data_IF_769513877302
#
_entry.id   IF_769513877302
#
_cell.length_a   1.000
_cell.length_b   1.000
_cell.length_c   1.000
_cell.angle_alpha   90.00
_cell.angle_beta   90.00
_cell.angle_gamma   90.00
#
_symmetry.space_group_name_H-M   'P 1'
#
loop_
_entity.id
_entity.type
_entity.pdbx_description
1 polymer ?
#
# COMPACT_ATOMS: atom_id res chain seq x y z
N UNK A 1 9.31 -32.12 -12.60
CA UNK A 1 9.97 -31.05 -11.58
C UNK A 1 9.27 -30.04 -11.23
N UNK A 2 8.80 -29.95 -9.98
CA UNK A 2 8.01 -29.21 -9.66
C UNK A 2 8.61 -28.45 -8.03
N UNK A 3 9.07 -27.64 -8.63
CA UNK A 3 9.76 -26.50 -7.52
C UNK A 3 9.60 -24.99 -8.19
N UNK A 4 9.09 -24.08 -6.60
CA UNK A 4 8.94 -23.02 -6.99
C UNK A 4 7.68 -22.24 -7.53
N UNK A 5 6.94 -22.57 -6.71
CA UNK A 5 5.65 -22.45 -6.53
C UNK A 5 5.93 -20.82 -5.33
N UNK A 6 6.59 -20.23 -5.03
CA UNK A 6 7.09 -19.22 -3.90
C UNK A 6 6.16 -18.52 -3.71
N UNK A 7 5.11 -18.71 -2.82
CA UNK A 7 4.46 -17.09 -2.43
C UNK A 7 5.31 -16.27 -2.12
N UNK A 8 4.49 -15.36 -3.15
CA UNK A 8 5.43 -13.61 -2.87
C UNK A 8 4.58 -12.84 -1.95
N UNK A 9 3.97 -13.38 -0.63
CA UNK A 9 3.75 -12.56 0.45
C UNK A 9 5.03 -12.40 1.54
N UNK A 10 5.79 -11.58 0.94
CA UNK A 10 6.78 -11.11 1.64
C UNK A 10 6.94 -9.58 1.43
N UNK A 11 7.06 -8.92 2.20
CA UNK A 11 7.30 -7.80 2.66
C UNK A 11 6.03 -6.34 1.95
N UNK A 12 5.53 -5.95 2.86
CA UNK A 12 5.80 -4.73 3.58
C UNK A 12 4.99 -4.57 4.93
N UNK A 13 6.37 -4.18 5.45
CA UNK A 13 7.08 -3.79 6.59
C UNK A 13 7.89 -2.95 6.82
N UNK A 14 7.59 -1.71 7.00
CA UNK A 14 8.76 -0.58 7.38
C UNK A 14 8.24 0.96 7.11
N UNK A 15 7.11 1.33 7.58
CA UNK A 15 7.21 2.64 7.78
C UNK A 15 6.27 3.56 8.96
N UNK A 16 6.35 3.96 9.67
CA UNK A 16 8.19 5.22 9.86
C UNK A 16 8.06 5.29 11.96
N UNK A 17 8.84 4.01 12.65
CA UNK A 17 8.50 4.38 14.10
C UNK A 17 10.01 5.40 14.78
N UNK A 18 10.25 6.39 14.08
CA UNK A 18 10.96 6.81 14.62
C UNK A 18 10.96 8.71 14.37
N UNK A 19 9.99 9.26 14.49
CA UNK A 19 9.85 11.07 14.87
C UNK A 19 9.18 10.70 16.46
N UNK A 20 10.17 11.02 17.19
CA UNK A 20 10.14 10.74 18.20
C UNK A 20 9.76 12.02 19.04
N UNK A 21 8.51 12.75 19.56
CA UNK A 21 8.57 13.28 20.26
C UNK A 21 7.83 14.62 20.58
N UNK A 22 8.00 14.83 19.27
CA UNK A 22 7.06 16.25 18.85
C UNK A 22 5.61 16.31 18.55
N UNK A 23 5.28 15.06 18.34
CA UNK A 23 4.08 14.67 17.00
C UNK A 23 2.96 14.06 18.18
N UNK A 24 3.42 14.04 19.72
CA UNK A 24 2.03 13.02 20.43
C UNK A 24 1.27 14.16 20.38
N UNK A 25 0.97 15.45 20.23
CA UNK A 25 0.06 16.41 19.93
C UNK A 25 -0.80 17.05 19.01
N UNK A 26 -0.54 16.48 17.98
CA UNK A 26 -0.99 16.63 16.23
C UNK A 26 -1.92 15.68 15.78
N UNK A 27 -3.34 15.83 16.37
CA UNK A 27 -4.49 15.30 15.92
C UNK A 27 -4.69 15.14 14.36
N UNK A 28 -3.92 16.36 13.78
CA UNK A 28 -4.13 16.58 11.81
C UNK A 28 -3.42 15.32 11.38
N UNK A 29 -2.06 14.68 11.85
CA UNK A 29 -1.09 14.00 11.65
C UNK A 29 -1.86 12.86 11.70
N UNK A 30 -2.26 12.30 12.86
CA UNK A 30 -2.91 11.11 13.25
C UNK A 30 -4.13 10.63 12.08
N UNK A 31 -4.83 11.75 11.85
CA UNK A 31 -5.84 11.58 11.25
C UNK A 31 -5.59 11.49 9.26
N UNK A 32 -4.45 12.15 9.21
CA UNK A 32 -3.68 11.59 7.99
C UNK A 32 -2.95 10.54 7.68
N UNK A 33 -2.00 10.21 8.92
CA UNK A 33 -1.86 8.81 8.59
C UNK A 33 -2.93 7.84 8.50
N UNK A 34 -3.85 8.39 9.15
CA UNK A 34 -5.08 7.26 9.38
C UNK A 34 -6.12 7.25 8.37
N UNK A 35 -6.14 8.07 7.10
CA UNK A 35 -6.57 8.35 5.91
C UNK A 35 -5.62 7.66 5.23
N UNK A 36 -4.20 7.75 4.94
CA UNK A 36 -3.26 7.28 3.72
C UNK A 36 -3.28 5.80 3.99
N UNK A 37 -3.89 4.88 5.47
CA UNK A 37 -3.88 3.39 5.97
C UNK A 37 -4.46 3.23 5.51
N UNK A 38 -6.04 4.04 4.88
CA UNK A 38 -7.06 3.60 4.67
C UNK A 38 -6.88 3.37 3.28
N UNK A 39 -6.41 4.10 2.65
CA UNK A 39 -6.10 4.31 1.18
C UNK A 39 -5.28 3.21 1.03
N UNK A 40 -4.14 2.91 1.20
CA UNK A 40 -3.68 1.86 0.89
C UNK A 40 -4.12 0.22 1.17
N UNK A 41 -4.46 0.23 2.22
CA UNK A 41 -5.59 -0.61 2.49
C UNK A 41 -7.08 -1.07 1.57
N UNK A 42 -7.81 -0.23 1.03
CA UNK A 42 -8.53 -0.55 0.21
C UNK A 42 -7.79 -0.76 -1.17
N UNK A 43 -6.36 -0.18 -1.67
CA UNK A 43 -5.95 -0.62 -2.99
C UNK A 43 -5.65 -1.88 -2.57
N UNK A 44 -4.93 -2.05 -1.70
CA UNK A 44 -4.57 -3.20 -1.40
C UNK A 44 -5.55 -4.69 -1.20
N UNK A 45 -6.95 -4.82 -0.67
CA UNK A 45 -7.80 -5.61 -0.51
C UNK A 45 -9.01 -5.26 -2.18
N UNK A 46 -8.39 -4.21 -2.98
CA UNK A 46 -9.11 -4.18 -4.08
C UNK A 46 -8.56 -5.35 -5.31
N UNK A 47 -6.22 -4.85 -5.26
CA UNK A 47 -5.44 -5.33 -6.14
C UNK A 47 -5.55 -7.36 -5.61
N UNK A 48 -5.71 -7.62 -4.01
CA UNK A 48 -5.82 -8.95 -3.75
C UNK A 48 -7.34 -9.81 -4.53
N UNK A 49 -8.25 -8.63 -4.31
CA UNK A 49 -9.61 -9.36 -5.29
C UNK A 49 -9.52 -9.91 -6.52
N UNK A 50 -8.69 -9.05 -7.53
CA UNK A 50 -7.90 -8.99 -8.79
C UNK A 50 -6.99 -10.14 -8.91
N UNK A 51 -5.98 -10.16 -7.90
CA UNK A 51 -5.38 -11.54 -7.66
C UNK A 51 -6.04 -12.79 -7.55
N UNK A 52 -6.90 -12.68 -6.47
CA UNK A 52 -7.63 -13.49 -5.91
C UNK A 52 -8.80 -14.46 -7.58
N UNK A 53 -9.05 -13.31 -8.51
CA UNK A 53 -9.31 -13.63 -9.90
C UNK A 53 -8.42 -14.58 -10.75
N UNK A 54 -7.39 -13.50 -11.15
CA UNK A 54 -6.11 -14.35 -11.70
C UNK A 54 -6.18 -15.53 -11.53
N UNK A 55 -5.58 -16.11 -10.36
CA UNK A 55 -5.30 -17.23 -9.77
C UNK A 55 -6.44 -18.15 -10.24
N UNK A 56 -7.74 -17.75 -10.38
CA UNK A 56 -8.65 -18.77 -11.22
C UNK A 56 -8.83 -18.67 -12.73
N UNK A 57 -8.29 -17.90 -13.52
CA UNK A 57 -7.86 -17.56 -15.03
C UNK A 57 -6.97 -18.61 -15.47
N UNK A 58 -5.65 -18.07 -15.09
CA UNK A 58 -4.35 -18.91 -14.74
C UNK A 58 -4.36 -18.41 -16.71
N UNK A 59 -2.56 -18.38 -16.62
CA UNK A 59 -1.74 -18.22 -18.29
C UNK A 59 -1.59 -16.73 -18.76
N UNK A 60 -2.00 -16.18 -20.10
CA UNK A 60 -1.83 -15.16 -20.16
C UNK A 60 -2.48 -14.17 -20.03
N UNK A 61 -4.02 -14.60 -19.56
CA UNK A 61 -5.01 -13.82 -18.64
C UNK A 61 -4.58 -13.17 -17.26
N UNK A 62 -4.44 -14.20 -16.34
CA UNK A 62 -3.67 -14.10 -15.06
C UNK A 62 -2.30 -13.02 -14.68
N UNK A 63 -1.43 -13.10 -16.10
CA UNK A 63 -0.54 -12.01 -15.74
C UNK A 63 -1.12 -10.53 -16.29
N UNK A 64 -1.90 -10.31 -17.29
CA UNK A 64 -3.01 -9.53 -17.42
C UNK A 64 -3.16 -8.69 -16.34
N UNK A 65 -3.66 -9.89 -15.22
CA UNK A 65 -4.62 -9.24 -14.31
C UNK A 65 -4.04 -9.08 -13.10
N UNK A 66 -2.64 -9.44 -12.91
CA UNK A 66 -1.97 -9.26 -12.03
C UNK A 66 -1.08 -8.16 -12.14
N UNK A 67 -0.73 -7.55 -13.88
CA UNK A 67 -0.28 -6.18 -13.97
C UNK A 67 -1.08 -5.19 -13.85
N UNK A 68 -2.89 -5.44 -13.57
CA UNK A 68 -3.65 -4.56 -12.98
C UNK A 68 -3.97 -4.43 -11.51
N UNK A 69 -3.72 -5.56 -11.12
CA UNK A 69 -3.35 -5.86 -9.54
C UNK A 69 -2.12 -4.85 -8.91
N UNK A 70 -1.17 -4.45 -9.12
CA UNK A 70 -0.21 -3.77 -9.46
C UNK A 70 -0.26 -2.52 -9.52
N UNK A 71 -0.79 -1.92 -10.84
CA UNK A 71 -1.06 -0.46 -10.82
C UNK A 71 -1.98 -0.01 -9.86
N UNK A 72 -2.91 -0.66 -9.20
CA UNK A 72 -3.64 -0.70 -8.16
C UNK A 72 -3.35 -0.33 -6.89
N UNK A 73 -2.32 -1.03 -6.81
CA UNK A 73 -1.45 -1.10 -5.45
C UNK A 73 -0.75 0.45 -5.15
N UNK A 74 0.27 0.31 -6.54
CA UNK A 74 0.96 1.71 -6.90
C UNK A 74 -0.02 2.74 -7.12
N UNK A 75 -0.73 2.50 -7.04
CA UNK A 75 -1.74 4.23 -7.34
C UNK A 75 -2.42 4.20 -6.05
N UNK A 76 -2.66 3.26 -4.73
CA UNK A 76 -2.61 3.25 -3.64
C UNK A 76 -1.60 4.03 -2.94
N UNK A 77 -0.50 3.08 -3.22
CA UNK A 77 0.45 4.10 -2.56
C UNK A 77 0.78 5.37 -2.56
N UNK A 78 0.98 5.76 -4.02
CA UNK A 78 1.37 6.97 -4.64
C UNK A 78 0.23 7.96 -3.79
N UNK A 79 -0.78 7.69 -3.73
CA UNK A 79 -2.03 8.82 -3.01
C UNK A 79 -1.40 8.39 -1.41
N UNK A 80 -1.70 7.32 -0.64
CA UNK A 80 -0.97 7.11 0.77
C UNK A 80 0.69 8.17 0.47
N UNK A 81 1.00 8.45 0.03
CA UNK A 81 2.82 9.41 -0.41
C UNK A 81 2.45 10.78 -0.03
N UNK A 82 1.38 10.90 -1.44
CA UNK A 82 0.96 12.38 -0.92
C UNK A 82 -0.06 12.75 -0.26
N UNK A 83 -0.80 11.77 0.73
CA UNK A 83 -1.16 12.33 2.00
C UNK A 83 -0.26 12.60 2.98
N UNK A 84 0.82 11.78 2.95
CA UNK A 84 1.94 11.54 4.05
C UNK A 84 3.01 13.09 3.95
N UNK A 85 3.42 13.17 2.89
CA UNK A 85 3.86 14.54 2.68
C UNK A 85 3.44 15.47 2.48
N UNK A 86 1.73 15.50 2.60
CA UNK A 86 1.44 16.79 2.68
C UNK A 86 1.24 16.85 4.70
N UNK A 87 1.08 16.10 5.28
CA UNK A 87 0.65 16.15 6.39
C UNK A 87 1.94 16.65 6.94
N UNK A 88 3.27 16.12 6.66
CA UNK A 88 4.64 16.16 6.61
C UNK A 88 4.86 17.77 6.70
N UNK A 89 4.53 18.06 5.58
CA UNK A 89 4.83 19.74 5.20
C UNK A 89 3.77 20.75 5.70
N UNK A 90 2.72 20.00 6.14
CA UNK A 90 1.98 20.95 7.42
C UNK A 90 2.53 20.69 8.66
N UNK A 91 2.99 19.69 9.26
CA UNK A 91 3.78 20.07 10.39
C UNK A 91 4.94 20.49 10.35
N UNK A 92 5.45 20.83 9.47
CA UNK A 92 6.75 21.25 9.13
C UNK A 92 8.02 20.90 9.29
N UNK A 93 8.14 19.22 9.02
CA UNK A 93 9.10 18.55 8.90
C UNK A 93 9.55 18.44 7.70
N UNK A 94 10.62 18.62 7.40
CA UNK A 94 11.29 18.11 5.78
C UNK A 94 11.61 16.70 5.63
#
# INVERSE_FOLDING_TARGET
>A
MKLITMPRLAVLAVAGASLSLAACNNKADDATEAAADQVEASADATADAIDNAADQVGGASEEAMQDQADAVRATGEAKADALEEKADAEAGHP
#
